data_IF_846864069665
#
_entry.id   IF_846864069665
#
_cell.length_a   1.000
_cell.length_b   1.000
_cell.length_c   1.000
_cell.angle_alpha   90.00
_cell.angle_beta   90.00
_cell.angle_gamma   90.00
#
_symmetry.space_group_name_H-M   'P 1'
#
loop_
_entity.id
_entity.type
_entity.pdbx_description
1 polymer ?
#
# COMPACT_ATOMS: atom_id res chain seq x y z
N UNK A 1 -7.96 -19.50 -3.32
CA UNK A 1 -7.77 -19.25 -1.76
C UNK A 1 -8.77 -19.12 -1.12
N UNK A 2 -8.72 -19.94 0.15
CA UNK A 2 -9.98 -19.18 0.96
C UNK A 2 -9.43 -19.29 2.62
N UNK A 3 -9.29 -18.42 3.72
CA UNK A 3 -9.11 -18.63 4.27
C UNK A 3 -10.05 -18.03 5.39
N UNK A 4 -9.90 -18.38 6.99
CA UNK A 4 -10.61 -18.04 8.07
C UNK A 4 -10.80 -17.25 8.88
N UNK A 5 -11.16 -16.13 9.33
CA UNK A 5 -11.03 -14.92 9.66
C UNK A 5 -11.83 -14.84 10.90
N UNK A 6 -10.80 -15.38 12.26
CA UNK A 6 -11.72 -15.26 13.47
C UNK A 6 -12.67 -16.11 13.76
N UNK A 7 -12.43 -17.55 13.17
CA UNK A 7 -14.08 -17.84 13.28
C UNK A 7 -15.23 -17.51 12.67
N UNK A 8 -15.49 -16.39 12.87
CA UNK A 8 -16.81 -15.47 11.83
C UNK A 8 -16.50 -15.18 10.45
N UNK A 9 -15.97 -14.68 9.84
CA UNK A 9 -15.41 -14.64 8.57
C UNK A 9 -15.21 -15.36 7.70
N UNK A 10 -15.23 -15.57 6.50
CA UNK A 10 -14.48 -16.44 5.24
C UNK A 10 -14.32 -15.63 4.51
N UNK A 11 -13.24 -15.91 4.63
CA UNK A 11 -12.70 -14.68 3.07
C UNK A 11 -11.76 -15.34 2.33
N UNK A 12 -11.98 -15.02 0.80
CA UNK A 12 -11.79 -15.65 -0.36
C UNK A 12 -10.88 -14.61 -1.22
N UNK A 13 -10.03 -15.03 -2.09
CA UNK A 13 -9.77 -14.12 -3.40
C UNK A 13 -9.34 -15.78 -4.02
N UNK A 14 -10.01 -14.96 -5.73
CA UNK A 14 -9.69 -15.84 -6.73
C UNK A 14 -8.86 -15.28 -7.87
N UNK A 15 -8.34 -15.88 -8.55
CA UNK A 15 -7.22 -15.34 -9.70
C UNK A 15 -8.00 -15.03 -10.77
N UNK A 16 -8.31 -13.94 -11.12
CA UNK A 16 -9.06 -13.74 -12.60
C UNK A 16 -8.39 -14.90 -13.58
N UNK A 17 -9.65 -15.39 -14.23
CA UNK A 17 -9.03 -16.20 -15.35
C UNK A 17 -9.97 -15.36 -16.68
N UNK A 18 -9.13 -15.04 -17.63
CA UNK A 18 -9.06 -13.79 -18.91
C UNK A 18 -9.41 -15.14 -19.91
N UNK A 19 -9.98 -16.69 -19.69
CA UNK A 19 -10.72 -17.22 -20.74
C UNK A 19 -9.80 -17.35 -22.05
N UNK A 20 -10.38 -16.88 -23.09
CA UNK A 20 -9.68 -16.98 -24.55
C UNK A 20 -8.68 -15.85 -25.07
N UNK A 21 -8.85 -14.80 -23.79
CA UNK A 21 -8.43 -13.76 -24.33
C UNK A 21 -7.03 -13.71 -25.08
N UNK A 22 -6.64 -13.59 -26.50
CA UNK A 22 -5.15 -13.81 -27.20
C UNK A 22 -4.44 -12.54 -27.05
N UNK A 23 -4.83 -11.27 -26.40
CA UNK A 23 -3.98 -10.31 -26.51
C UNK A 23 -4.71 -9.55 -24.95
N UNK A 24 -4.01 -8.98 -24.57
CA UNK A 24 -4.67 -8.13 -23.04
C UNK A 24 -3.42 -7.23 -23.02
N UNK A 25 -4.18 -5.21 -22.74
CA UNK A 25 -3.01 -4.85 -22.42
C UNK A 25 -3.56 -4.04 -20.80
N UNK A 26 -2.50 -3.80 -19.96
CA UNK A 26 -2.85 -3.34 -19.17
C UNK A 26 -1.84 -2.05 -18.56
N UNK A 27 -2.64 -0.90 -18.41
CA UNK A 27 -2.08 0.35 -18.18
C UNK A 27 -2.50 0.46 -16.31
N UNK A 28 -1.02 0.94 -15.86
CA UNK A 28 -1.20 0.88 -14.52
C UNK A 28 0.38 1.62 -14.27
N UNK A 29 -0.34 2.65 -13.25
CA UNK A 29 1.32 4.04 -12.84
C UNK A 29 2.30 3.21 -12.09
N UNK A 30 1.98 1.94 -11.16
CA UNK A 30 1.73 1.55 -10.15
C UNK A 30 2.36 0.00 -10.44
N UNK A 31 2.62 -0.83 -11.86
CA UNK A 31 2.91 -1.80 -11.86
C UNK A 31 4.10 -2.46 -11.38
N UNK A 32 3.79 -3.83 -10.86
CA UNK A 32 5.71 -4.40 -10.32
C UNK A 32 5.57 -5.25 -11.42
N UNK A 33 6.84 -5.69 -11.77
CA UNK A 33 7.11 -6.30 -12.80
C UNK A 33 7.17 -7.88 -12.64
N UNK A 34 7.64 -7.75 -11.36
CA UNK A 34 7.56 -9.31 -10.41
C UNK A 34 6.18 -10.13 -10.58
N UNK A 35 5.64 -9.20 -9.86
CA UNK A 35 4.12 -9.46 -9.46
C UNK A 35 3.22 -9.86 -10.47
N UNK A 36 3.23 -9.33 -11.57
CA UNK A 36 2.66 -9.24 -12.98
C UNK A 36 3.24 -10.84 -13.56
N UNK A 37 4.42 -10.96 -13.51
CA UNK A 37 5.08 -12.04 -13.95
C UNK A 37 4.70 -13.71 -12.91
N UNK A 38 4.15 -13.43 -12.06
CA UNK A 38 4.03 -14.47 -10.42
C UNK A 38 2.65 -14.63 -10.85
N UNK A 39 2.00 -13.43 -11.53
CA UNK A 39 0.39 -13.32 -11.35
C UNK A 39 -0.08 -13.94 -12.80
N UNK A 40 0.56 -13.79 -13.74
CA UNK A 40 0.60 -14.18 -15.28
C UNK A 40 1.63 -15.28 -15.26
N UNK A 41 1.96 -15.93 -14.62
CA UNK A 41 3.15 -17.41 -14.90
C UNK A 41 2.44 -18.52 -15.83
N UNK A 42 3.19 -18.46 -16.76
CA UNK A 42 3.28 -19.62 -18.20
C UNK A 42 2.76 -18.45 -19.64
N UNK A 43 2.47 -17.25 -18.93
CA UNK A 43 1.78 -16.33 -20.09
C UNK A 43 3.03 -15.35 -20.55
N UNK A 44 3.38 -15.29 -21.46
CA UNK A 44 4.24 -13.85 -22.38
C UNK A 44 3.85 -12.49 -22.33
N UNK A 45 4.84 -12.24 -20.96
CA UNK A 45 4.41 -11.07 -20.59
C UNK A 45 5.23 -9.90 -21.37
N UNK A 46 4.80 -8.84 -22.31
CA UNK A 46 5.88 -7.46 -22.33
C UNK A 46 5.36 -6.65 -21.97
N UNK A 47 6.65 -6.42 -20.80
CA UNK A 47 6.56 -5.67 -19.63
C UNK A 47 7.18 -3.91 -20.04
N UNK A 48 6.58 -2.99 -20.72
CA UNK A 48 7.53 -2.00 -20.87
C UNK A 48 7.43 -0.83 -19.76
N UNK A 49 8.21 -0.21 -19.29
CA UNK A 49 8.06 0.88 -18.25
C UNK A 49 8.06 2.41 -19.16
N UNK A 50 7.32 3.18 -19.04
CA UNK A 50 7.21 4.91 -19.48
C UNK A 50 7.86 5.65 -18.39
N UNK A 51 8.33 6.21 -19.02
CA UNK A 51 9.38 7.94 -18.75
C UNK A 51 8.76 7.88 -16.70
N UNK A 52 9.79 7.65 -15.43
CA UNK A 52 9.13 8.23 -15.00
C UNK A 52 8.54 9.89 -14.79
N UNK A 53 7.79 10.23 -14.11
CA UNK A 53 7.52 11.60 -13.81
C UNK A 53 8.40 12.17 -12.96
N UNK A 54 9.21 13.37 -13.38
CA UNK A 54 10.03 14.00 -12.20
C UNK A 54 9.49 15.01 -11.11
N UNK A 55 9.51 14.57 -10.13
CA UNK A 55 8.71 15.32 -9.01
C UNK A 55 9.28 16.21 -9.23
N UNK A 56 8.84 17.65 -8.71
CA UNK A 56 9.10 19.15 -8.81
C UNK A 56 8.92 19.67 -8.21
N UNK A 57 8.34 19.01 -6.32
CA UNK A 57 8.27 19.38 -5.80
C UNK A 57 9.28 18.90 -4.42
N UNK A 58 8.89 19.96 -3.71
CA UNK A 58 10.06 19.57 -1.83
C UNK A 58 9.26 18.08 -0.90
N UNK A 59 9.65 17.38 -1.08
CA UNK A 59 9.55 16.59 0.00
C UNK A 59 9.78 16.40 1.20
N UNK A 60 9.04 16.98 2.34
CA UNK A 60 9.33 17.08 3.56
C UNK A 60 8.59 15.93 4.55
N UNK A 61 9.67 14.80 5.26
CA UNK A 61 9.17 13.61 5.71
C UNK A 61 9.59 13.95 7.28
N UNK A 62 8.32 13.45 8.10
CA UNK A 62 8.55 13.62 9.42
C UNK A 62 8.63 12.66 10.18
N UNK A 63 9.36 12.28 10.77
CA UNK A 63 10.02 11.24 11.71
C UNK A 63 9.84 11.01 12.83
N UNK A 64 9.24 11.39 13.64
CA UNK A 64 9.62 11.63 14.93
C UNK A 64 8.23 10.11 15.61
N UNK A 65 7.46 10.44 14.81
CA UNK A 65 6.03 9.48 15.26
C UNK A 65 6.05 8.58 14.15
N UNK A 66 5.61 7.18 14.74
CA UNK A 66 5.07 6.01 13.55
C UNK A 66 4.02 6.28 12.56
N UNK A 67 3.15 7.24 13.11
CA UNK A 67 1.93 7.57 12.84
C UNK A 67 0.80 6.49 12.13
N UNK A 68 1.05 5.38 12.56
CA UNK A 68 0.40 4.22 12.20
C UNK A 68 -0.97 4.22 12.53
N UNK A 69 -1.98 3.62 12.14
CA UNK A 69 -3.57 3.15 12.49
C UNK A 69 -3.73 2.54 14.06
N UNK A 70 -2.72 1.90 14.22
CA UNK A 70 -2.85 1.37 15.54
C UNK A 70 -1.89 2.74 16.91
N UNK A 71 -1.71 3.40 16.46
CA UNK A 71 -1.01 4.79 16.98
C UNK A 71 -2.11 5.39 17.20
N UNK A 72 -2.79 5.41 16.62
CA UNK A 72 -4.06 6.76 16.16
C UNK A 72 -5.13 6.03 17.10
N UNK A 73 -5.30 4.88 16.78
CA UNK A 73 -6.50 3.83 17.81
C UNK A 73 -6.49 4.48 19.29
N UNK A 74 -4.91 3.94 19.56
CA UNK A 74 -4.92 3.97 21.15
C UNK A 74 -5.04 5.47 21.91
N UNK A 75 -4.15 6.44 21.08
CA UNK A 75 -3.86 7.93 21.28
C UNK A 75 -4.76 9.07 20.93
N UNK A 76 -6.41 8.48 21.12
CA UNK A 76 -7.03 9.88 20.36
C UNK A 76 -7.47 10.09 19.28
N UNK A 77 -7.06 9.03 18.53
CA UNK A 77 -6.89 9.27 16.81
C UNK A 77 -7.82 11.04 16.05
N UNK A 78 -8.85 11.28 16.27
CA UNK A 78 -8.63 12.32 15.59
C UNK A 78 -8.27 13.86 16.60
N UNK A 79 -8.10 13.98 17.51
CA UNK A 79 -7.81 14.80 18.60
C UNK A 79 -6.27 14.99 18.16
N UNK A 80 -5.26 13.76 17.79
CA UNK A 80 -3.96 13.96 17.55
C UNK A 80 -3.62 14.30 16.69
N UNK A 81 -4.37 13.99 15.11
CA UNK A 81 -4.68 14.47 13.89
C UNK A 81 -4.38 15.85 14.43
N UNK A 82 -5.89 16.41 14.96
CA UNK A 82 -5.84 18.09 14.58
C UNK A 82 -4.71 18.12 15.74
N UNK A 83 -4.16 17.65 16.77
CA UNK A 83 -2.64 18.70 16.86
C UNK A 83 -1.66 18.55 16.15
N UNK A 84 -1.44 17.80 15.38
CA UNK A 84 -0.51 17.19 14.04
C UNK A 84 -0.75 18.47 13.08
N UNK A 85 -2.41 18.66 13.09
CA UNK A 85 -2.28 19.90 11.73
C UNK A 85 -2.13 21.18 12.02
N UNK A 86 -2.53 21.88 13.36
CA UNK A 86 -2.20 23.10 14.19
C UNK A 86 -0.50 23.05 14.28
N UNK A 87 0.28 22.03 14.40
CA UNK A 87 1.79 22.50 14.56
C UNK A 87 2.46 22.69 13.61
N UNK A 88 2.38 21.33 12.30
CA UNK A 88 2.93 21.52 11.56
C UNK A 88 2.44 21.42 9.74
N UNK A 89 1.11 21.82 9.70
CA UNK A 89 0.20 21.53 8.33
C UNK A 89 -0.65 22.72 8.22
N UNK A 90 -0.97 23.11 8.80
CA UNK A 90 -2.17 24.46 8.95
C UNK A 90 -3.51 23.91 7.81
N UNK A 91 -3.56 24.21 7.17
CA UNK A 91 -4.59 24.19 6.30
C UNK A 91 -4.47 23.50 4.94
N UNK A 92 -3.35 23.03 4.77
CA UNK A 92 -3.05 21.84 3.97
C UNK A 92 -3.85 20.97 3.47
N UNK A 93 -4.03 20.61 2.40
CA UNK A 93 -5.11 19.37 2.26
C UNK A 93 -4.42 17.85 2.48
N UNK A 94 -5.19 17.06 3.46
CA UNK A 94 -4.51 15.76 4.00
C UNK A 94 -5.21 14.70 3.48
N UNK A 95 -4.65 13.58 3.12
CA UNK A 95 -4.41 12.01 2.93
C UNK A 95 -4.33 11.60 4.05
N UNK A 96 -5.17 10.54 4.41
CA UNK A 96 -5.09 9.60 5.34
C UNK A 96 -5.49 8.42 5.63
N UNK A 97 -5.65 7.98 7.04
CA UNK A 97 -6.87 6.63 7.15
C UNK A 97 -8.11 7.31 6.90
N UNK A 98 -9.19 6.11 6.28
CA UNK A 98 -10.69 6.22 5.99
C UNK A 98 -11.35 7.32 7.36
N UNK A 99 -10.84 6.38 8.81
CA UNK A 99 -11.72 6.53 9.64
C UNK A 99 -11.49 7.92 10.71
N UNK A 100 -10.16 8.77 10.05
CA UNK A 100 -9.75 10.03 10.12
C UNK A 100 -9.56 11.57 9.23
N UNK A 101 -10.44 10.70 7.45
CA UNK A 101 -10.38 11.58 6.86
C UNK A 101 -11.41 12.89 6.91
N UNK A 102 -11.67 13.38 6.62
CA UNK A 102 -13.12 14.50 6.75
C UNK A 102 -14.19 13.63 5.69
N UNK A 103 -15.36 13.85 5.81
CA UNK A 103 -16.72 13.65 5.25
C UNK A 103 -16.32 13.45 4.06
N UNK A 104 -15.73 13.99 2.86
CA UNK A 104 -15.51 14.15 1.94
C UNK A 104 -14.06 14.11 1.37
N UNK A 105 -13.57 14.00 2.36
CA UNK A 105 -11.91 13.59 1.81
C UNK A 105 -11.36 12.45 1.20
N UNK A 106 -10.11 12.84 0.12
CA UNK A 106 -9.41 11.75 -0.30
C UNK A 106 -8.59 10.84 1.44
N UNK A 107 -8.41 9.42 0.77
CA UNK A 107 -8.11 8.73 1.87
C UNK A 107 -7.29 7.09 1.24
N UNK A 108 -6.42 6.73 2.23
CA UNK A 108 -5.53 5.82 1.42
C UNK A 108 -6.73 4.61 1.36
N UNK A 109 -6.65 4.05 -0.14
CA UNK A 109 -7.43 3.52 -0.93
C UNK A 109 -8.29 3.85 -1.45
N UNK A 110 -8.28 5.33 -1.69
CA UNK A 110 -9.25 6.01 -2.42
C UNK A 110 -8.01 7.39 -3.31
N UNK A 111 -7.55 6.94 -3.54
CA UNK A 111 -6.64 7.74 -3.82
C UNK A 111 -6.58 7.90 -5.80
N UNK A 112 -6.61 7.32 -6.02
CA UNK A 112 -6.90 6.65 -7.70
C UNK A 112 -7.88 7.75 -8.26
N UNK A 113 -7.35 8.18 -9.45
CA UNK A 113 -8.36 8.63 -10.59
C UNK A 113 -8.62 10.20 -9.80
N UNK A 114 -8.07 10.59 -8.68
CA UNK A 114 -8.60 11.82 -8.40
C UNK A 114 -7.07 12.55 -8.08
N UNK A 115 -7.59 14.16 -9.60
CA UNK A 115 -6.72 15.33 -9.53
C UNK A 115 -6.99 16.52 -9.21
N UNK A 116 -7.73 16.34 -8.10
CA UNK A 116 -8.25 17.69 -7.05
C UNK A 116 -6.96 18.21 -6.50
N UNK A 117 -6.18 17.14 -6.05
CA UNK A 117 -4.94 18.55 -5.51
C UNK A 117 -3.52 18.43 -6.46
N UNK A 118 -3.96 18.34 -7.69
CA UNK A 118 -3.08 18.80 -8.98
C UNK A 118 -2.39 20.12 -8.25
N UNK A 119 -1.11 20.50 -8.39
CA UNK A 119 -0.37 21.40 -8.04
C UNK A 119 -0.56 22.35 -6.94
N UNK A 120 -1.05 21.69 -6.17
CA UNK A 120 -1.29 22.00 -4.36
C UNK A 120 -0.19 21.38 -3.28
N UNK A 121 0.30 21.85 -2.44
CA UNK A 121 1.35 21.42 -1.35
C UNK A 121 -0.34 20.32 -0.71
N UNK A 122 0.65 19.06 -0.09
CA UNK A 122 -0.10 18.10 0.33
C UNK A 122 0.18 17.58 1.87
N UNK A 123 -0.14 17.06 2.51
CA UNK A 123 -0.05 16.00 3.57
C UNK A 123 -0.22 15.13 3.83
N UNK A 124 0.98 14.25 3.49
CA UNK A 124 0.40 12.69 3.63
C UNK A 124 0.38 12.14 5.44
N UNK A 125 -0.83 11.38 5.92
CA UNK A 125 -0.32 11.20 7.46
C UNK A 125 -0.38 9.88 7.81
N UNK A 126 0.51 9.19 7.79
CA UNK A 126 0.34 7.54 8.56
C UNK A 126 1.03 6.95 7.42
N UNK A 127 1.14 5.45 7.34
CA UNK A 127 1.71 4.78 6.57
C UNK A 127 0.45 3.58 6.26
N UNK A 128 -0.03 3.31 5.12
CA UNK A 128 -1.11 2.49 4.84
C UNK A 128 -0.54 0.96 4.80
N UNK A 129 -1.38 0.52 5.63
CA UNK A 129 -1.43 -1.02 5.58
C UNK A 129 -2.04 -2.38 5.63
N UNK A 130 -2.23 -2.96 4.30
CA UNK A 130 -3.27 -3.76 4.52
C UNK A 130 -3.14 -4.81 5.57
N UNK A 131 -4.65 -6.03 5.74
CA UNK A 131 -4.77 -6.83 6.61
C UNK A 131 -3.44 -7.90 6.65
N UNK A 132 -3.01 -8.21 7.30
CA UNK A 132 -1.95 -9.84 7.24
C UNK A 132 -2.55 -10.72 6.33
N UNK A 133 -4.31 -10.93 6.96
CA UNK A 133 -5.29 -11.98 6.16
C UNK A 133 -5.05 -11.21 4.63
N UNK A 134 -5.11 -10.22 3.73
CA UNK A 134 -4.99 -9.93 2.63
C UNK A 134 -3.24 -10.62 1.91
N UNK A 135 -2.49 -9.92 2.44
CA UNK A 135 -1.16 -10.24 2.00
C UNK A 135 -0.99 -11.73 2.06
N UNK A 136 -1.12 -12.52 2.88
CA UNK A 136 -1.73 -13.87 2.45
C UNK A 136 -2.07 -14.46 1.76
N UNK A 137 -3.42 -14.10 1.56
CA UNK A 137 -4.14 -14.28 0.38
C UNK A 137 -3.77 -13.87 -0.79
N UNK A 138 -3.34 -13.48 -1.39
CA UNK A 138 -2.24 -12.84 -2.63
C UNK A 138 -1.58 -13.43 -2.67
N UNK A 139 -0.42 -13.48 -1.48
CA UNK A 139 0.92 -14.31 -1.75
C UNK A 139 0.55 -15.34 -2.11
N UNK A 140 -0.51 -16.56 -1.26
CA UNK A 140 -0.47 -18.00 -1.36
C UNK A 140 -1.56 -17.99 -2.92
N UNK A 141 -2.20 -16.97 -3.36
CA UNK A 141 -2.82 -16.73 -4.90
C UNK A 141 -1.81 -16.51 -6.49
N UNK A 142 -0.27 -15.91 -5.97
CA UNK A 142 1.07 -15.92 -6.54
C UNK A 142 1.65 -17.38 -6.31
N UNK A 143 1.26 -17.95 -5.30
CA UNK A 143 2.51 -19.31 -4.66
C UNK A 143 3.37 -19.34 -3.84
N UNK A 144 3.34 -18.14 -3.11
CA UNK A 144 4.22 -18.02 -2.49
C UNK A 144 4.51 -18.59 -1.31
N UNK A 145 5.16 -18.66 -0.08
CA UNK A 145 4.72 -19.23 1.06
C UNK A 145 4.43 -18.40 2.08
N UNK A 146 2.88 -18.37 2.72
CA UNK A 146 2.40 -17.77 3.92
C UNK A 146 2.13 -18.17 4.57
N UNK A 147 3.27 -19.19 4.91
CA UNK A 147 2.92 -19.95 6.24
C UNK A 147 3.64 -19.52 7.74
N UNK A 148 4.54 -18.60 7.40
CA UNK A 148 5.36 -17.29 8.16
C UNK A 148 4.40 -16.92 8.80
N UNK A 149 4.48 -16.07 10.15
CA UNK A 149 4.10 -15.15 10.75
C UNK A 149 5.05 -13.55 10.45
N UNK A 150 4.17 -12.54 10.99
CA UNK A 150 4.70 -11.60 10.65
C UNK A 150 5.94 -11.14 12.15
N UNK A 151 7.20 -10.85 11.80
CA UNK A 151 8.19 -10.88 12.33
C UNK A 151 8.94 -9.26 12.33
N UNK A 152 9.85 -8.68 12.99
CA UNK A 152 10.64 -7.57 12.71
C UNK A 152 11.67 -8.08 11.74
N UNK A 153 11.60 -7.55 10.47
CA UNK A 153 13.13 -7.68 9.68
C UNK A 153 13.47 -6.13 9.44
N UNK A 154 15.22 -6.36 9.48
CA UNK A 154 15.29 -4.84 8.56
C UNK A 154 15.23 -4.91 7.08
N UNK A 155 14.80 -4.07 6.73
CA UNK A 155 14.39 -4.09 5.29
C UNK A 155 14.76 -2.87 4.08
N UNK A 156 15.72 -3.32 3.79
CA UNK A 156 16.56 -2.18 2.64
C UNK A 156 15.76 -1.88 1.22
N UNK A 157 15.59 -0.90 1.37
CA UNK A 157 14.73 -0.39 -0.19
C UNK A 157 15.15 1.16 0.00
N UNK A 158 15.44 1.67 -1.80
CA UNK A 158 15.61 2.92 -2.01
C UNK A 158 17.15 3.46 -0.88
N UNK A 159 18.11 2.60 -1.24
CA UNK A 159 19.76 3.00 -0.42
C UNK A 159 19.29 3.12 1.28
N UNK A 160 18.11 2.74 2.18
CA UNK A 160 17.43 2.95 3.61
C UNK A 160 17.19 1.74 3.90
N UNK A 161 18.00 1.51 5.02
CA UNK A 161 17.71 0.10 6.31
C UNK A 161 16.73 0.92 6.97
N UNK A 162 15.60 -0.21 6.98
CA UNK A 162 14.58 0.25 8.55
C UNK A 162 13.65 -0.94 8.96
N UNK A 163 13.75 -1.23 10.47
CA UNK A 163 12.59 -1.49 10.62
C UNK A 163 11.17 -2.16 10.43
N UNK A 164 10.95 -3.37 9.98
CA UNK A 164 9.33 -3.67 9.19
C UNK A 164 8.87 -4.43 10.31
N UNK A 165 7.66 -4.56 10.39
CA UNK A 165 6.87 -6.07 10.35
C UNK A 165 6.61 -6.84 8.86
N UNK A 166 7.35 -7.54 8.74
CA UNK A 166 6.89 -8.38 7.45
C UNK A 166 7.33 -9.89 7.73
N UNK A 167 7.12 -10.80 6.60
CA UNK A 167 7.25 -11.91 6.18
C UNK A 167 8.85 -12.39 6.26
N UNK A 168 9.28 -14.05 6.54
CA UNK A 168 9.91 -14.27 6.31
C UNK A 168 10.30 -14.60 5.09
N UNK A 169 9.40 -15.14 4.47
CA UNK A 169 9.65 -15.15 2.76
C UNK A 169 9.88 -13.65 2.06
N UNK A 170 10.87 -13.68 0.90
CA UNK A 170 11.59 -12.78 0.59
C UNK A 170 10.46 -12.12 -0.70
N UNK A 171 9.40 -12.88 -1.53
CA UNK A 171 8.28 -12.63 -2.38
C UNK A 171 7.26 -12.30 -1.43
N UNK A 172 6.92 -12.18 -0.40
CA UNK A 172 5.87 -12.24 0.59
C UNK A 172 6.30 -10.55 1.06
N UNK A 173 7.67 -10.14 0.83
CA UNK A 173 8.18 -9.29 2.03
C UNK A 173 8.04 -8.03 0.64
N UNK A 174 8.45 -8.49 -0.59
CA UNK A 174 8.76 -7.47 -1.61
C UNK A 174 7.18 -6.79 -1.55
N UNK A 175 6.36 -7.96 -1.90
CA UNK A 175 4.65 -7.95 -2.10
C UNK A 175 4.64 -6.88 -1.22
N UNK A 176 4.50 -7.13 -0.24
CA UNK A 176 4.02 -6.27 1.19
C UNK A 176 4.30 -4.71 1.01
N UNK A 177 5.95 -4.75 0.56
CA UNK A 177 6.15 -3.16 0.22
C UNK A 177 5.93 -2.72 -0.94
N UNK A 178 5.45 -3.22 -2.20
CA UNK A 178 5.06 -2.95 -3.29
C UNK A 178 3.26 -2.25 -2.76
N UNK A 179 2.54 -3.05 -2.20
CA UNK A 179 1.01 -2.64 -1.56
C UNK A 179 1.53 -0.94 -0.65
N UNK A 180 2.23 -1.12 -0.01
CA UNK A 180 2.55 0.19 0.83
C UNK A 180 3.06 1.21 -0.01
N UNK A 181 4.21 1.26 -1.08
CA UNK A 181 4.22 2.04 -2.04
C UNK A 181 3.60 2.34 -2.87
N UNK A 182 2.69 1.63 -3.29
CA UNK A 182 1.34 2.14 -4.85
C UNK A 182 0.40 2.86 -4.02
N UNK A 183 0.18 2.85 -2.60
CA UNK A 183 -0.52 3.86 -2.23
C UNK A 183 -0.21 5.13 -1.42
N UNK A 184 1.38 5.24 -1.63
CA UNK A 184 2.12 6.35 -1.14
C UNK A 184 2.26 7.03 -2.59
N UNK A 185 2.11 6.81 -3.61
CA UNK A 185 2.65 7.50 -4.75
C UNK A 185 1.29 7.66 -5.46
#
# INVERSE_FOLDING_TARGET
VIMCKNKKEIVFIKKYDFGDCSKMTILSATADRVLYEDYFSGKNINFREVYKAEYKGKVLQYTAHTLSRAFFNKNGGTDVLEEIKEKYIGDIPIITFKMLAPDSGIHFGKTEGFNVYRGMDIAVIGTPHNSPVLYKMVGAMLGYDTSGSLHRYRVERGGYSFPMMSYADKKMRNMQLFFIESELE
#
